data_IF_757941398683
#
_entry.id   IF_757941398683
#
_cell.length_a   1.000
_cell.length_b   1.000
_cell.length_c   1.000
_cell.angle_alpha   90.00
_cell.angle_beta   90.00
_cell.angle_gamma   90.00
#
_symmetry.space_group_name_H-M   'P 1'
#
loop_
_entity.id
_entity.type
_entity.pdbx_description
1 polymer ?
#
# COMPACT_ATOMS: atom_id res chain seq x y z
N UNK A 1 7.67 -4.69 34.64
CA UNK A 1 6.60 -3.60 33.54
C UNK A 1 6.29 -4.70 32.87
N UNK A 2 4.65 -4.67 32.15
CA UNK A 2 3.98 -5.67 31.51
C UNK A 2 4.43 -5.56 29.98
N UNK A 3 5.10 -6.32 29.52
CA UNK A 3 5.51 -5.98 28.02
C UNK A 3 3.75 -6.45 27.24
N UNK A 4 3.77 -5.12 26.52
CA UNK A 4 2.40 -5.03 26.44
C UNK A 4 2.67 -5.75 24.71
N UNK A 5 1.97 -7.11 24.92
CA UNK A 5 2.21 -8.10 23.68
C UNK A 5 1.35 -7.45 22.56
N UNK A 6 2.11 -7.06 21.88
CA UNK A 6 1.44 -6.56 20.55
C UNK A 6 0.73 -7.59 19.57
N UNK A 7 -0.59 -7.49 18.97
CA UNK A 7 -0.88 -9.12 18.55
C UNK A 7 -0.15 -9.18 16.94
N UNK A 8 -0.22 -10.05 16.77
CA UNK A 8 0.76 -10.46 15.79
C UNK A 8 -0.54 -10.83 14.73
N UNK A 9 -0.13 -10.22 13.06
CA UNK A 9 -1.22 -9.51 12.08
C UNK A 9 -0.73 -10.78 11.19
N UNK A 10 0.46 -11.01 10.34
CA UNK A 10 1.20 -12.29 9.80
C UNK A 10 1.97 -12.10 9.80
N UNK A 11 2.47 -13.62 9.68
CA UNK A 11 3.85 -14.40 9.72
C UNK A 11 4.30 -14.76 9.06
N UNK A 12 5.33 -14.73 8.35
CA UNK A 12 5.51 -15.49 7.06
C UNK A 12 7.09 -16.57 7.24
N UNK A 13 7.33 -17.99 7.48
CA UNK A 13 7.80 -18.86 7.48
C UNK A 13 8.54 -19.73 6.42
N UNK A 14 9.69 -19.88 5.95
CA UNK A 14 10.96 -20.29 4.92
C UNK A 14 10.24 -20.06 3.09
N UNK A 15 9.19 -18.82 3.63
CA UNK A 15 8.73 -18.82 1.78
C UNK A 15 10.20 -17.86 0.61
N UNK A 16 9.95 -19.29 -0.32
CA UNK A 16 10.61 -19.17 -1.51
C UNK A 16 10.13 -19.00 -2.78
N UNK A 17 10.51 -18.17 -3.36
CA UNK A 17 10.00 -17.73 -4.55
C UNK A 17 11.34 -17.28 -5.37
N UNK A 18 10.99 -18.01 -6.88
CA UNK A 18 11.68 -18.24 -7.67
C UNK A 18 11.08 -17.72 -9.22
N UNK A 19 11.51 -17.11 -10.48
CA UNK A 19 11.37 -17.06 -11.40
C UNK A 19 12.28 -17.96 -12.71
N UNK A 20 12.05 -18.68 -13.30
CA UNK A 20 12.37 -19.18 -14.18
C UNK A 20 13.89 -20.06 -13.53
N UNK A 21 15.15 -18.78 -13.84
CA UNK A 21 16.57 -19.51 -13.42
C UNK A 21 16.84 -18.37 -12.07
N UNK A 22 16.08 -17.58 -11.65
CA UNK A 22 16.42 -16.73 -10.80
C UNK A 22 15.77 -17.07 -9.48
N UNK A 23 16.23 -17.26 -8.15
CA UNK A 23 15.48 -16.97 -7.17
C UNK A 23 15.51 -15.63 -6.35
N UNK A 24 14.56 -14.94 -6.30
CA UNK A 24 14.10 -13.69 -5.47
C UNK A 24 14.06 -13.93 -4.02
N UNK A 25 13.47 -14.90 -3.83
CA UNK A 25 13.08 -14.96 -2.56
C UNK A 25 13.65 -16.17 -1.84
N UNK A 26 14.42 -16.55 -1.14
CA UNK A 26 15.43 -17.71 -0.58
C UNK A 26 14.96 -17.77 0.68
N UNK A 27 14.13 -18.68 1.40
CA UNK A 27 13.62 -19.07 2.69
C UNK A 27 13.69 -17.75 3.70
N UNK A 28 12.73 -16.80 3.41
CA UNK A 28 12.52 -15.48 4.13
C UNK A 28 11.47 -15.52 4.97
N UNK A 29 12.10 -15.59 5.99
CA UNK A 29 10.64 -15.20 7.51
C UNK A 29 10.88 -14.18 8.08
N UNK A 30 9.54 -13.90 8.58
CA UNK A 30 9.06 -12.67 9.26
C UNK A 30 8.03 -12.36 10.02
N UNK A 31 7.76 -11.48 10.80
CA UNK A 31 6.45 -11.56 11.24
C UNK A 31 5.97 -9.78 11.31
N UNK A 32 4.51 -9.61 10.74
CA UNK A 32 4.45 -8.22 11.26
C UNK A 32 3.23 -8.30 12.10
N UNK A 33 3.26 -7.40 13.43
CA UNK A 33 2.80 -6.66 14.52
C UNK A 33 1.47 -5.90 14.44
N UNK A 34 0.85 -5.37 15.19
CA UNK A 34 0.20 -4.26 15.03
C UNK A 34 0.78 -3.06 15.47
N UNK A 35 0.60 -1.86 14.99
CA UNK A 35 1.24 -0.83 15.29
C UNK A 35 2.57 -0.63 14.99
N UNK A 36 3.47 -1.48 13.40
CA UNK A 36 4.30 -2.01 13.30
C UNK A 36 4.84 -1.12 12.10
N UNK A 37 5.72 -0.37 11.91
CA UNK A 37 6.30 0.23 10.84
C UNK A 37 7.72 -0.75 10.35
N UNK A 38 7.45 -0.87 9.16
CA UNK A 38 8.96 -1.92 8.56
C UNK A 38 8.88 -1.10 7.58
N UNK A 39 10.29 -1.10 7.33
CA UNK A 39 11.09 -0.46 5.50
C UNK A 39 11.64 -1.76 5.34
N UNK A 40 11.72 -2.19 3.97
CA UNK A 40 12.02 -3.05 3.21
C UNK A 40 13.43 -2.37 2.47
N UNK A 41 14.39 -2.38 2.56
CA UNK A 41 15.47 -1.69 1.60
C UNK A 41 16.56 -3.10 1.01
N UNK A 42 17.21 -2.79 -0.24
CA UNK A 42 17.84 -3.37 -1.00
C UNK A 42 17.59 -2.58 -2.62
N UNK A 43 18.63 -3.71 -3.43
CA UNK A 43 19.17 -2.95 -4.19
C UNK A 43 17.98 -3.46 -5.70
N UNK A 44 17.57 -2.28 -6.56
CA UNK A 44 16.80 -2.89 -7.25
C UNK A 44 16.70 -4.30 -8.22
N UNK A 45 15.57 -4.61 -8.26
CA UNK A 45 15.49 -5.79 -9.28
C UNK A 45 15.78 -7.41 -8.24
N UNK A 46 15.99 -7.04 -6.42
CA UNK A 46 16.37 -7.86 -5.67
C UNK A 46 15.05 -8.47 -5.07
N UNK A 47 13.67 -8.66 -5.90
CA UNK A 47 12.83 -9.17 -5.07
C UNK A 47 12.07 -8.28 -4.10
N UNK A 48 12.06 -6.68 -3.98
CA UNK A 48 11.34 -6.15 -3.06
C UNK A 48 10.06 -6.30 -3.25
N UNK A 49 9.54 -5.65 -4.56
CA UNK A 49 7.83 -6.05 -4.70
C UNK A 49 7.52 -6.89 -5.13
N UNK A 50 8.45 -8.11 -5.29
CA UNK A 50 8.00 -9.71 -5.19
C UNK A 50 7.36 -10.10 -3.40
N UNK A 51 8.57 -9.48 -2.59
CA UNK A 51 8.20 -9.89 -1.48
C UNK A 51 7.01 -8.64 -0.61
N UNK A 52 6.63 -7.55 -1.39
CA UNK A 52 5.62 -7.15 -0.76
C UNK A 52 4.13 -7.44 -1.40
N UNK A 53 4.19 -7.97 -2.61
CA UNK A 53 3.36 -9.10 -3.48
C UNK A 53 2.81 -10.26 -2.90
N UNK A 54 3.96 -10.76 -2.17
CA UNK A 54 3.59 -12.31 -1.75
C UNK A 54 3.26 -12.24 -0.70
N UNK A 55 3.38 -10.98 0.43
CA UNK A 55 2.91 -11.05 1.48
C UNK A 55 1.66 -10.43 1.77
N UNK A 56 1.28 -9.40 0.70
CA UNK A 56 -0.09 -8.64 0.51
C UNK A 56 -1.00 -9.98 -0.15
N UNK A 57 -0.30 -11.41 -0.80
CA UNK A 57 -1.43 -12.48 -0.87
C UNK A 57 -1.93 -11.92 -2.40
N UNK A 58 -1.35 -11.15 -3.44
CA UNK A 58 -1.48 -11.17 -4.61
C UNK A 58 -0.43 -11.63 -5.47
N UNK A 59 0.76 -12.54 -5.24
CA UNK A 59 1.56 -12.97 -5.96
C UNK A 59 1.84 -14.31 -5.12
N UNK A 60 1.74 -15.84 -5.80
CA UNK A 60 1.69 -16.96 -5.05
C UNK A 60 3.46 -17.18 -4.79
N UNK A 61 3.74 -18.00 -3.73
CA UNK A 61 5.43 -17.92 -3.32
C UNK A 61 5.11 -19.44 -3.74
N UNK A 62 6.73 -19.98 -3.95
CA UNK A 62 6.86 -21.84 -4.42
C UNK A 62 6.62 -22.71 -3.14
N UNK A 63 7.15 -22.24 -2.09
CA UNK A 63 8.19 -22.98 -0.65
C UNK A 63 7.30 -22.05 0.68
N UNK A 64 7.30 -22.51 1.62
CA UNK A 64 6.89 -22.00 2.62
C UNK A 64 5.53 -22.15 3.08
N UNK A 65 5.33 -21.08 4.36
CA UNK A 65 3.85 -20.68 4.60
C UNK A 65 3.70 -19.23 5.16
N UNK A 66 2.64 -18.84 4.66
CA UNK A 66 2.05 -17.69 5.64
C UNK A 66 0.70 -18.06 6.51
N UNK A 67 0.71 -17.48 7.64
CA UNK A 67 -0.09 -17.32 8.73
C UNK A 67 -0.92 -15.97 9.06
N UNK A 68 -1.63 -15.72 8.57
CA UNK A 68 -2.52 -14.31 8.72
C UNK A 68 -3.79 -14.68 9.60
N UNK A 69 -3.85 -13.79 10.54
CA UNK A 69 -5.37 -13.35 11.61
C UNK A 69 -6.53 -13.73 10.31
N UNK A 70 -7.39 -14.47 10.70
CA UNK A 70 -9.03 -14.24 10.11
C UNK A 70 -9.64 -13.30 9.28
N UNK A 71 -9.71 -12.04 10.16
CA UNK A 71 -9.95 -10.41 9.95
C UNK A 71 -8.97 -9.82 9.74
N UNK A 72 -7.70 -9.86 9.53
CA UNK A 72 -6.66 -8.86 9.15
C UNK A 72 -7.04 -8.15 7.24
N UNK A 73 -7.44 -7.13 7.61
CA UNK A 73 -7.06 -6.72 6.27
C UNK A 73 -5.94 -6.19 5.79
N UNK A 74 -5.43 -6.49 4.33
CA UNK A 74 -4.48 -6.14 4.12
C UNK A 74 -4.76 -5.06 2.37
N UNK A 75 -4.20 -3.72 2.53
CA UNK A 75 -4.03 -2.44 1.55
C UNK A 75 -2.40 -2.55 0.95
N UNK A 76 -2.64 -2.97 -0.85
CA UNK A 76 -1.49 -2.77 -0.97
C UNK A 76 -1.78 -1.87 -2.35
N UNK A 77 -0.25 -0.43 -2.35
CA UNK A 77 -0.18 0.51 -3.34
C UNK A 77 0.83 -0.52 -4.13
N UNK A 78 0.51 -0.11 -5.45
CA UNK A 78 1.59 -0.98 -6.47
C UNK A 78 2.36 0.10 -6.58
N UNK A 79 3.29 -0.11 -7.17
CA UNK A 79 4.76 0.60 -7.87
C UNK A 79 4.10 1.82 -8.73
N UNK A 80 3.02 1.00 -9.64
CA UNK A 80 2.50 1.55 -10.83
C UNK A 80 1.02 1.63 -10.47
N UNK A 81 -0.14 2.40 -10.14
CA UNK A 81 -1.43 2.43 -9.91
C UNK A 81 -1.89 2.20 -11.16
N UNK A 82 -3.00 2.16 -11.79
CA UNK A 82 -3.53 1.92 -12.51
C UNK A 82 -5.67 2.31 -12.52
N UNK A 83 -6.38 3.44 -13.16
CA UNK A 83 -7.31 3.65 -13.20
C UNK A 83 -8.32 3.38 -14.42
N UNK A 84 -9.68 3.34 -14.22
CA UNK A 84 -10.30 3.19 -14.91
C UNK A 84 -10.33 4.59 -16.33
N UNK A 85 -10.55 4.75 -17.40
CA UNK A 85 -10.54 5.81 -18.15
C UNK A 85 -11.96 6.20 -18.02
N UNK A 86 -11.54 7.73 -18.05
CA UNK A 86 -12.94 8.77 -17.21
C UNK A 86 -12.49 9.15 -15.91
N UNK A 87 -12.24 8.45 -15.09
CA UNK A 87 -12.36 8.37 -13.66
C UNK A 87 -11.46 9.95 -12.95
N UNK A 88 -12.52 10.69 -12.53
CA UNK A 88 -11.84 11.83 -11.81
C UNK A 88 -11.19 12.15 -10.57
N UNK A 89 -10.54 13.10 -10.33
CA UNK A 89 -9.31 12.54 -9.29
C UNK A 89 -9.84 12.54 -7.61
N UNK A 90 -11.12 12.91 -7.13
CA UNK A 90 -11.91 13.14 -6.48
C UNK A 90 -12.30 11.46 -6.44
N UNK A 91 -12.66 10.82 -6.88
CA UNK A 91 -13.52 9.07 -7.40
C UNK A 91 -12.45 8.36 -7.36
N UNK A 92 -11.29 8.56 -8.16
CA UNK A 92 -10.30 7.63 -7.82
C UNK A 92 -9.53 7.64 -6.48
N UNK A 93 -9.83 8.40 -5.57
CA UNK A 93 -8.89 8.60 -4.50
C UNK A 93 -9.97 8.22 -3.49
N UNK A 94 -11.62 8.05 -3.38
CA UNK A 94 -12.62 7.82 -2.52
C UNK A 94 -12.79 6.09 -3.37
N UNK A 95 -12.82 5.68 -4.34
CA UNK A 95 -13.10 4.74 -5.11
C UNK A 95 -13.95 3.64 -4.03
N UNK A 96 -13.44 2.67 -4.19
CA UNK A 96 -14.60 1.92 -3.15
C UNK A 96 -14.25 1.54 -1.83
N UNK A 97 -14.05 2.48 -1.32
CA UNK A 97 -14.11 3.07 0.10
C UNK A 97 -15.08 3.63 0.60
N UNK A 98 -16.00 4.14 -0.23
CA UNK A 98 -17.40 4.46 -0.10
C UNK A 98 -18.09 3.34 0.25
N UNK A 99 -19.00 3.78 1.99
CA UNK A 99 -19.82 2.81 2.43
C UNK A 99 -20.90 3.76 3.02
N UNK A 100 -22.25 2.88 3.10
CA UNK A 100 -23.18 3.38 4.38
C UNK A 100 -22.97 4.25 5.18
N UNK A 101 -21.55 3.85 6.12
CA UNK A 101 -21.07 4.63 7.09
C UNK A 101 -20.23 5.85 7.10
N UNK A 102 -19.50 5.74 5.56
CA UNK A 102 -18.58 7.11 5.74
C UNK A 102 -18.99 8.17 4.32
N UNK A 103 -20.15 8.02 3.88
CA UNK A 103 -20.73 8.53 2.38
C UNK A 103 -20.36 9.92 2.47
N UNK A 104 -20.83 10.57 4.09
CA UNK A 104 -21.08 12.22 3.76
C UNK A 104 -19.22 12.51 4.55
N UNK A 105 -18.68 11.79 4.84
CA UNK A 105 -17.33 12.03 5.88
C UNK A 105 -16.01 11.57 4.77
N UNK A 106 -16.16 10.46 4.18
CA UNK A 106 -15.08 10.62 2.98
C UNK A 106 -14.20 11.60 2.04
N UNK A 107 -15.59 12.19 1.11
CA UNK A 107 -14.93 13.27 0.47
C UNK A 107 -14.50 14.07 1.16
N UNK A 108 -14.52 14.86 2.35
CA UNK A 108 -14.07 15.64 3.11
C UNK A 108 -12.87 15.59 3.43
N UNK A 109 -12.84 14.07 3.97
CA UNK A 109 -11.37 13.57 4.10
C UNK A 109 -10.88 13.69 2.76
N UNK A 110 -10.79 12.93 1.53
CA UNK A 110 -9.98 12.63 0.53
C UNK A 110 -9.76 14.44 0.28
N UNK A 111 -11.01 15.12 -0.09
CA UNK A 111 -10.29 16.72 -0.56
C UNK A 111 -9.48 16.92 0.24
N UNK A 112 -8.68 16.97 1.71
CA UNK A 112 -8.06 17.70 2.91
C UNK A 112 -6.73 16.87 2.31
N UNK A 113 -6.79 15.31 1.94
CA UNK A 113 -5.73 14.64 1.57
C UNK A 113 -5.07 15.39 0.25
N UNK A 114 -6.23 15.46 -0.67
CA UNK A 114 -5.71 15.59 -1.68
C UNK A 114 -5.05 16.62 -1.77
N UNK A 115 -5.80 18.24 -1.39
CA UNK A 115 -5.15 19.42 -1.27
C UNK A 115 -3.95 19.37 -0.82
N UNK A 116 -3.49 18.54 0.25
CA UNK A 116 -2.18 18.84 1.33
C UNK A 116 -1.17 18.04 0.01
N UNK A 117 -1.26 17.33 -1.17
CA UNK A 117 -0.77 16.72 -2.35
C UNK A 117 -0.60 17.46 -3.19
N UNK A 118 -1.28 18.49 -3.34
CA UNK A 118 -1.36 19.71 -4.35
C UNK A 118 -2.71 19.51 -5.31
N UNK A 119 -3.88 19.10 -5.32
CA UNK A 119 -4.68 18.76 -5.88
C UNK A 119 -5.88 19.60 -5.12
N UNK A 120 -6.15 20.69 -6.90
CA UNK A 120 -7.20 21.46 -6.03
C UNK A 120 -8.54 21.33 -6.84
N UNK A 121 -8.53 20.47 -8.32
CA UNK A 121 -8.98 20.65 -9.26
C UNK A 121 -9.58 19.38 -9.12
N UNK A 122 -10.94 18.71 -8.61
CA UNK A 122 -10.97 17.32 -8.11
C UNK A 122 -12.09 16.38 -9.00
N UNK A 123 -12.60 17.29 -10.56
CA UNK A 123 -13.27 16.90 -11.58
C UNK A 123 -12.14 16.92 -12.88
N UNK A 124 -10.95 16.91 -12.60
CA UNK A 124 -10.38 16.77 -13.54
C UNK A 124 -9.85 15.11 -13.57
N UNK A 125 -9.69 14.90 -15.13
CA UNK A 125 -9.17 13.53 -14.92
C UNK A 125 -7.97 12.56 -14.91
N UNK A 126 -8.07 11.86 -14.37
CA UNK A 126 -6.61 10.78 -13.91
C UNK A 126 -5.98 10.80 -15.24
N UNK A 127 -6.30 10.52 -16.61
CA UNK A 127 -5.72 9.85 -17.45
C UNK A 127 -4.51 10.93 -17.90
N UNK A 128 -4.66 12.32 -17.70
CA UNK A 128 -4.14 13.50 -17.67
C UNK A 128 -3.07 13.66 -16.93
N UNK A 129 -2.90 13.12 -15.75
CA UNK A 129 -2.44 13.03 -15.04
C UNK A 129 -0.83 12.51 -15.09
N UNK A 130 0.39 13.36 -14.57
CA UNK A 130 1.25 12.61 -14.69
C UNK A 130 1.75 11.66 -13.57
N UNK A 131 2.58 10.01 -13.99
CA UNK A 131 2.61 9.24 -13.16
C UNK A 131 2.81 9.19 -11.97
N UNK A 132 3.52 10.58 -11.58
CA UNK A 132 3.37 11.20 -9.81
C UNK A 132 2.46 11.15 -9.40
N UNK A 133 1.83 12.11 -10.22
CA UNK A 133 0.30 12.91 -9.84
C UNK A 133 -0.41 11.61 -9.64
N UNK A 134 -0.81 10.86 -10.36
CA UNK A 134 -1.57 9.23 -10.38
C UNK A 134 -1.16 8.39 -9.08
N UNK A 135 0.17 8.39 -8.92
CA UNK A 135 0.51 7.87 -7.41
C UNK A 135 0.25 8.64 -6.30
N UNK A 136 0.34 9.88 -5.99
CA UNK A 136 -0.31 10.38 -4.94
C UNK A 136 -1.88 10.43 -4.58
N UNK A 137 -2.34 10.08 -6.01
CA UNK A 137 -4.08 9.67 -6.05
C UNK A 137 -4.12 8.38 -5.23
N UNK A 138 -3.35 7.43 -5.68
CA UNK A 138 -3.39 6.25 -5.47
C UNK A 138 -2.98 6.27 -3.93
N UNK A 139 -1.94 7.42 -3.69
CA UNK A 139 -1.65 7.02 -2.28
C UNK A 139 -3.17 7.41 -1.02
N UNK A 140 -3.93 8.65 -1.17
CA UNK A 140 -4.76 8.98 -0.77
C UNK A 140 -6.11 7.90 -0.51
N UNK A 141 -6.28 7.17 -1.81
CA UNK A 141 -7.30 6.26 -1.65
C UNK A 141 -6.63 4.73 -1.11
N UNK A 142 -5.18 4.66 -0.66
CA UNK A 142 -4.73 3.58 0.11
C UNK A 142 -5.11 4.05 1.72
N UNK A 143 -4.56 5.15 1.82
CA UNK A 143 -4.87 5.61 3.23
C UNK A 143 -6.12 6.21 3.66
N UNK A 144 -7.18 5.56 2.64
CA UNK A 144 -8.57 5.88 3.04
C UNK A 144 -9.08 4.65 3.10
N UNK A 145 -8.35 3.71 2.86
CA UNK A 145 -8.84 1.91 2.84
C UNK A 145 -8.66 1.95 4.48
N UNK A 146 -9.95 1.20 4.69
CA UNK A 146 -9.79 0.74 6.08
C UNK A 146 -8.96 -1.00 5.85
N UNK A 147 -7.86 -0.38 6.57
CA UNK A 147 -6.77 -2.11 6.61
C UNK A 147 -6.41 -1.81 8.12
N UNK A 148 -5.43 -3.21 8.36
CA UNK A 148 -4.73 -3.75 9.69
C UNK A 148 -3.42 -3.52 8.94
N UNK A 149 -2.89 -3.73 7.51
CA UNK A 149 -1.68 -3.84 7.02
C UNK A 149 -1.96 -3.25 5.62
N UNK A 150 -0.58 -2.18 5.77
CA UNK A 150 -0.79 -0.89 4.35
C UNK A 150 0.42 -1.52 3.66
N UNK A 151 0.29 -1.90 3.07
CA UNK A 151 1.74 -2.47 1.90
C UNK A 151 1.78 -1.07 0.76
N UNK A 152 3.40 -0.20 0.92
CA UNK A 152 3.51 0.37 0.27
C UNK A 152 4.56 -0.03 -0.66
N UNK A 153 4.88 -0.13 -2.25
CA UNK A 153 5.60 -0.30 -2.89
C UNK A 153 6.17 0.80 -3.25
N UNK A 154 7.62 1.23 -3.52
CA UNK A 154 8.19 2.49 -3.66
C UNK A 154 7.16 3.77 -3.04
N UNK A 155 6.70 4.41 -2.34
CA UNK A 155 5.91 5.10 -2.44
C UNK A 155 6.43 6.31 -2.47
N UNK A 156 7.56 6.94 -1.72
CA UNK A 156 8.52 7.24 -1.87
C UNK A 156 8.79 8.16 -3.31
N UNK A 157 9.05 7.22 -3.97
CA UNK A 157 9.50 7.82 -5.82
C UNK A 157 8.65 8.38 -6.30
N UNK A 158 8.95 9.97 -6.38
CA UNK A 158 8.45 11.02 -7.44
C UNK A 158 7.46 11.82 -6.19
N UNK A 159 7.32 11.79 -4.85
CA UNK A 159 7.36 12.63 -3.69
C UNK A 159 8.49 13.61 -3.56
N UNK A 160 8.06 14.83 -2.98
CA UNK A 160 9.34 15.79 -2.51
C UNK A 160 9.54 15.71 -1.27
N UNK A 161 10.55 16.28 -0.44
CA UNK A 161 10.48 16.10 0.87
C UNK A 161 9.50 15.91 2.13
N UNK A 162 8.55 17.06 1.55
CA UNK A 162 7.81 17.51 2.43
C UNK A 162 6.29 16.46 2.40
N UNK A 163 6.53 16.01 1.27
CA UNK A 163 5.08 14.57 1.09
C UNK A 163 6.32 13.52 1.90
N UNK A 164 6.81 13.37 1.60
CA UNK A 164 7.94 12.17 2.22
C UNK A 164 7.70 12.10 3.98
N UNK A 165 8.10 12.89 4.71
CA UNK A 165 7.95 13.49 5.91
C UNK A 165 6.39 13.35 6.38
N UNK A 166 5.37 14.11 5.73
CA UNK A 166 3.87 14.07 5.62
C UNK A 166 3.27 12.31 6.14
N UNK A 167 3.89 11.30 5.12
CA UNK A 167 3.92 10.10 5.22
C UNK A 167 4.49 9.37 6.27
N UNK A 168 5.29 9.37 6.80
CA UNK A 168 5.46 9.17 8.18
C UNK A 168 5.28 9.02 9.60
N UNK A 169 4.63 10.67 9.22
CA UNK A 169 3.83 10.85 10.92
C UNK A 169 2.76 9.80 11.29
#
# INVERSE_FOLDING_TARGET
MKENKRMNLLTMEHITKAYTDRVLLNDVAFSINENEKIGVIGINGMGKSTLLKVTAGIEPYDEGKISMGKQVKICYLPQTPEFEEGTTVLRAAIADNVNELNQWTIEADARSMLNQLGFYDYDEKVEHMSGGQKKRIALVNALLTPADILILDEPTNHLDNAMSEWLEE
#
